data_IF_333601299274
#
_entry.id   IF_333601299274
#
_cell.length_a   1.000
_cell.length_b   1.000
_cell.length_c   1.000
_cell.angle_alpha   90.00
_cell.angle_beta   90.00
_cell.angle_gamma   90.00
#
_symmetry.space_group_name_H-M   'P 1'
#
loop_
_entity.id
_entity.type
_entity.pdbx_description
1 polymer ?
#
# COMPACT_ATOMS: atom_id res chain seq x y z
N UNK A 1 -19.24 7.69 -9.54
CA UNK A 1 -18.15 6.96 -9.13
C UNK A 1 -18.23 6.79 -8.15
N UNK A 2 -18.69 6.16 -7.28
CA UNK A 2 -18.36 6.20 -5.51
C UNK A 2 -17.01 5.80 -4.58
N UNK A 3 -16.62 6.34 -4.28
CA UNK A 3 -15.52 6.34 -3.77
C UNK A 3 -15.89 5.54 -2.06
N UNK A 4 -15.88 4.39 -2.51
CA UNK A 4 -16.49 3.66 -1.95
C UNK A 4 -16.64 3.43 -0.34
N UNK A 5 -17.73 3.56 0.61
CA UNK A 5 -18.06 3.46 2.30
C UNK A 5 -17.11 3.48 3.11
N UNK A 6 -16.04 3.47 3.09
CA UNK A 6 -14.57 3.56 4.41
C UNK A 6 -14.90 5.40 4.54
N UNK A 7 -14.83 5.74 3.90
CA UNK A 7 -14.51 7.45 4.09
C UNK A 7 -15.85 7.66 4.98
N UNK A 8 -17.03 8.06 4.18
CA UNK A 8 -18.32 8.52 4.50
C UNK A 8 -18.36 7.80 6.01
N UNK A 9 -18.15 6.38 6.15
CA UNK A 9 -17.92 5.70 7.78
C UNK A 9 -17.33 6.45 8.67
N UNK A 10 -15.61 6.75 8.75
CA UNK A 10 -14.55 7.14 9.63
C UNK A 10 -15.29 8.69 9.23
N UNK A 11 -15.88 9.76 8.54
CA UNK A 11 -16.45 10.65 8.65
C UNK A 11 -17.66 11.25 9.55
N UNK A 12 -18.23 10.12 9.92
CA UNK A 12 -19.41 9.85 10.86
C UNK A 12 -19.00 9.35 11.65
N UNK A 13 -17.52 8.68 12.15
CA UNK A 13 -17.03 8.19 13.67
C UNK A 13 -16.41 9.05 13.89
N UNK A 14 -15.74 10.09 13.19
CA UNK A 14 -14.93 11.50 13.14
C UNK A 14 -15.58 12.63 13.73
N UNK A 15 -16.91 12.66 13.39
CA UNK A 15 -17.90 13.76 13.63
C UNK A 15 -18.57 13.51 15.28
N UNK A 16 -18.21 12.15 15.74
CA UNK A 16 -18.91 12.21 16.88
C UNK A 16 -17.88 11.84 18.07
N UNK A 17 -16.46 11.92 17.59
CA UNK A 17 -15.55 11.91 18.46
C UNK A 17 -15.30 10.10 18.68
N UNK A 18 -15.63 9.04 17.97
CA UNK A 18 -15.52 7.86 18.32
C UNK A 18 -14.52 7.24 18.83
N UNK A 19 -14.32 6.25 19.73
CA UNK A 19 -13.33 5.60 20.05
C UNK A 19 -13.83 3.98 19.76
N UNK A 20 -12.80 3.16 18.86
CA UNK A 20 -12.85 2.03 18.33
C UNK A 20 -13.08 1.48 17.25
N UNK A 21 -13.22 0.17 16.72
CA UNK A 21 -12.55 -0.38 15.41
C UNK A 21 -13.41 0.07 14.19
N UNK A 22 -13.33 0.47 13.25
CA UNK A 22 -13.95 0.17 11.73
C UNK A 22 -13.28 -1.46 11.53
N UNK A 23 -14.03 -2.58 11.73
CA UNK A 23 -13.62 -3.76 10.96
C UNK A 23 -14.02 -3.72 9.51
N UNK A 24 -12.93 -4.44 9.00
CA UNK A 24 -12.87 -4.99 7.54
C UNK A 24 -12.90 -6.02 6.82
N UNK A 25 -14.24 -6.64 6.72
CA UNK A 25 -14.66 -7.75 6.36
C UNK A 25 -14.88 -8.57 5.13
N UNK A 26 -14.91 -9.79 4.71
CA UNK A 26 -14.63 -10.37 3.45
C UNK A 26 -16.32 -10.50 3.16
N UNK A 27 -17.50 -9.81 2.58
CA UNK A 27 -18.41 -9.72 2.04
C UNK A 27 -19.69 -11.59 2.45
N UNK A 28 -18.79 -12.16 1.78
CA UNK A 28 -19.59 -13.59 1.76
C UNK A 28 -19.04 -13.96 2.75
N UNK A 29 -18.14 -14.49 3.22
CA UNK A 29 -17.44 -15.65 4.43
C UNK A 29 -17.65 -14.68 5.88
N UNK A 30 -18.02 -12.89 6.03
CA UNK A 30 -18.16 -12.32 7.01
C UNK A 30 -16.85 -12.66 8.06
N UNK A 31 -15.42 -13.02 6.84
CA UNK A 31 -13.65 -13.14 8.08
C UNK A 31 -13.47 -11.76 7.98
N UNK A 32 -12.38 -11.40 9.15
CA UNK A 32 -12.07 -10.78 9.44
C UNK A 32 -10.79 -10.62 8.44
N UNK A 33 -10.46 -9.00 7.34
CA UNK A 33 -10.01 -8.85 6.65
C UNK A 33 -8.64 -7.93 6.88
N UNK A 34 -9.19 -7.25 7.70
CA UNK A 34 -8.61 -5.83 8.70
C UNK A 34 -9.24 -4.61 9.66
N UNK A 35 -8.73 -3.66 10.03
CA UNK A 35 -9.71 -3.08 10.94
C UNK A 35 -8.75 -1.66 10.94
N UNK A 36 -9.36 -0.69 10.78
CA UNK A 36 -9.22 1.03 10.91
C UNK A 36 -9.15 1.25 12.77
N UNK A 37 -8.71 1.59 13.54
CA UNK A 37 -8.36 2.18 14.59
C UNK A 37 -9.07 3.28 14.85
N UNK A 38 -9.33 3.52 15.75
CA UNK A 38 -10.13 4.80 16.15
C UNK A 38 -9.83 5.39 17.74
N UNK A 39 -9.65 6.42 17.84
CA UNK A 39 -9.70 7.25 19.39
C UNK A 39 -9.92 8.34 18.98
N UNK A 40 -11.42 8.91 19.79
CA UNK A 40 -11.54 10.49 20.42
C UNK A 40 -11.79 11.47 18.74
N UNK A 41 -12.41 10.12 17.84
CA UNK A 41 -12.52 10.82 16.77
C UNK A 41 -11.51 11.02 15.75
N UNK A 42 -10.00 10.20 16.29
CA UNK A 42 -8.87 10.73 15.16
C UNK A 42 -8.26 9.12 14.59
N UNK A 43 -7.94 8.51 13.83
CA UNK A 43 -7.41 7.50 12.69
C UNK A 43 -6.10 7.34 13.75
N UNK A 44 -5.84 6.34 14.50
CA UNK A 44 -4.89 6.09 15.02
C UNK A 44 -3.72 4.71 14.79
N UNK A 45 -4.66 3.97 13.70
CA UNK A 45 -3.68 2.80 13.37
C UNK A 45 -4.82 1.97 12.40
N UNK A 46 -4.15 0.99 11.59
CA UNK A 46 -5.07 0.27 10.76
C UNK A 46 -3.96 -0.38 10.67
N UNK A 47 -5.03 -2.18 10.27
CA UNK A 47 -4.36 -3.26 10.15
C UNK A 47 -5.20 -3.57 8.53
N UNK A 48 -4.18 -4.46 7.88
CA UNK A 48 -4.24 -4.60 6.41
C UNK A 48 -3.62 -6.20 5.66
N UNK A 49 -3.83 -7.03 5.52
CA UNK A 49 -3.26 -7.88 4.52
C UNK A 49 -1.61 -7.90 5.56
N UNK A 50 -1.80 -8.60 7.05
CA UNK A 50 -0.56 -8.63 7.70
C UNK A 50 -0.04 -7.16 7.80
N UNK A 51 -0.09 -6.01 7.45
CA UNK A 51 0.67 -4.82 7.14
C UNK A 51 -0.33 -3.86 8.68
N UNK A 52 0.65 -3.35 9.15
CA UNK A 52 0.09 -1.93 10.39
C UNK A 52 0.29 -0.42 10.23
N UNK A 53 -0.14 0.08 10.56
CA UNK A 53 -0.30 1.64 10.23
C UNK A 53 -0.69 2.45 9.00
N UNK A 54 0.04 3.75 8.31
CA UNK A 54 -0.12 4.20 7.88
C UNK A 54 -0.14 3.34 6.34
N UNK A 55 0.77 2.55 5.83
CA UNK A 55 0.59 1.51 4.74
C UNK A 55 -0.22 0.97 4.80
N UNK A 56 -0.79 -0.11 5.95
CA UNK A 56 -2.05 -0.74 5.67
C UNK A 56 -3.03 0.43 5.39
N UNK A 57 -3.29 1.27 5.53
CA UNK A 57 -4.32 2.16 6.01
C UNK A 57 -4.44 2.59 4.24
N UNK A 58 -3.43 2.75 3.48
CA UNK A 58 -3.44 3.16 2.43
C UNK A 58 -3.66 1.69 1.14
N UNK A 59 -3.06 0.69 1.89
CA UNK A 59 -3.30 -0.68 0.81
C UNK A 59 -4.58 -0.92 1.01
N UNK A 60 -5.32 -0.67 2.05
CA UNK A 60 -6.98 -1.02 2.16
C UNK A 60 -7.47 -0.03 1.28
N UNK A 61 -7.65 1.13 1.32
CA UNK A 61 -8.34 1.97 0.43
C UNK A 61 -7.64 1.61 -0.81
N UNK A 62 -6.57 1.47 -1.47
CA UNK A 62 -6.44 1.19 -2.94
C UNK A 62 -7.31 -0.27 -3.24
N UNK A 63 -7.13 -0.93 -2.61
CA UNK A 63 -7.85 -2.20 -2.65
C UNK A 63 -9.22 -2.40 -2.84
N UNK A 64 -10.12 -1.00 -2.35
CA UNK A 64 -11.06 -0.66 -2.51
C UNK A 64 -11.71 -0.15 -3.28
N UNK A 65 -10.66 0.27 -4.44
CA UNK A 65 -10.89 0.65 -5.61
C UNK A 65 -10.67 -0.45 -6.78
N UNK A 66 -10.39 -1.40 -6.44
CA UNK A 66 -10.12 -2.93 -7.60
C UNK A 66 -11.31 -3.47 -7.88
N UNK A 67 -11.43 -3.79 -9.28
CA UNK A 67 -12.83 -4.17 -9.43
C UNK A 67 -12.19 -5.78 -9.19
N UNK A 68 -13.91 -6.33 -8.89
CA UNK A 68 -13.86 -7.33 -8.07
C UNK A 68 -13.59 -7.36 -6.78
N UNK A 69 -13.42 -6.29 -5.93
CA UNK A 69 -12.77 -6.24 -4.06
C UNK A 69 -13.88 -5.59 -3.85
N UNK A 70 -14.61 -6.41 -2.71
CA UNK A 70 -15.83 -5.63 -2.18
C UNK A 70 -15.24 -6.08 -0.44
N UNK A 71 -15.88 -4.61 0.46
CA UNK A 71 -15.83 -4.94 1.64
C UNK A 71 -16.78 -4.76 2.30
N UNK A 72 -17.09 -5.17 3.59
CA UNK A 72 -18.35 -5.36 4.68
C UNK A 72 -17.62 -4.62 5.61
N UNK A 73 -18.47 -3.31 5.98
CA UNK A 73 -17.61 -2.55 7.35
C UNK A 73 -18.65 -2.55 8.54
N UNK A 74 -17.85 -3.34 9.66
CA UNK A 74 -18.44 -3.17 10.99
C UNK A 74 -18.47 -2.25 12.21
N UNK A 75 -18.28 -1.11 12.43
CA UNK A 75 -18.11 -0.81 13.85
C UNK A 75 -18.44 -1.09 15.14
N UNK A 76 -16.99 -1.17 15.97
CA UNK A 76 -17.44 -1.87 17.06
C UNK A 76 -16.67 -0.57 17.61
N UNK A 77 -17.44 -0.39 19.14
CA UNK A 77 -17.12 0.06 20.07
C UNK A 77 -16.15 -0.60 20.91
N UNK A 78 -15.12 -0.34 21.23
CA UNK A 78 -13.77 -0.79 22.49
C UNK A 78 -12.77 0.04 22.53
N UNK A 79 -12.25 -0.41 24.19
CA UNK A 79 -10.95 0.34 24.31
C UNK A 79 -9.68 -0.28 23.97
N UNK A 80 -9.40 0.80 23.30
CA UNK A 80 -7.89 0.53 22.63
C UNK A 80 -6.55 0.55 23.08
N UNK A 81 -5.84 -0.23 23.45
CA UNK A 81 -4.53 -0.24 23.86
C UNK A 81 -3.53 -0.69 22.95
N UNK A 82 -3.84 0.02 21.82
CA UNK A 82 -2.29 0.23 20.25
C UNK A 82 -1.89 1.62 20.44
N UNK A 83 -0.81 1.59 20.44
CA UNK A 83 0.03 2.21 20.29
C UNK A 83 -0.28 3.25 19.30
N UNK A 84 -0.27 4.74 19.00
CA UNK A 84 -0.73 5.70 17.79
C UNK A 84 0.31 5.30 16.68
N UNK A 85 -0.09 5.20 15.61
CA UNK A 85 1.01 4.69 14.32
C UNK A 85 0.90 5.71 13.57
N UNK A 86 -0.51 6.55 13.25
CA UNK A 86 -1.46 7.02 12.29
C UNK A 86 -1.59 8.37 12.92
N UNK A 87 -0.26 9.50 12.28
CA UNK A 87 -0.03 10.94 12.95
C UNK A 87 -1.06 12.04 12.52
N UNK A 88 -1.46 11.82 11.38
CA UNK A 88 -2.06 12.61 10.51
C UNK A 88 -3.77 12.83 11.43
N UNK A 89 -4.53 14.52 11.39
CA UNK A 89 -5.57 14.73 11.39
C UNK A 89 -6.31 14.15 10.07
N UNK A 90 -7.36 13.64 10.16
CA UNK A 90 -8.09 12.75 9.32
C UNK A 90 -8.36 13.57 7.88
N UNK A 91 -8.48 15.25 8.01
CA UNK A 91 -8.54 15.79 7.15
C UNK A 91 -7.25 15.83 5.66
N UNK A 92 -6.17 15.62 6.84
CA UNK A 92 -4.23 15.19 5.90
C UNK A 92 -5.08 13.88 5.24
N UNK A 93 -5.15 12.77 6.12
CA UNK A 93 -5.04 11.93 5.61
C UNK A 93 -6.27 11.69 4.92
N UNK A 94 -7.21 11.90 4.52
CA UNK A 94 -7.94 11.26 3.41
C UNK A 94 -7.40 12.69 2.13
N UNK A 95 -6.83 13.53 2.34
CA UNK A 95 -6.44 14.38 0.93
C UNK A 95 -5.16 13.57 0.64
N UNK A 96 -4.02 13.28 1.61
CA UNK A 96 -3.25 11.72 1.22
C UNK A 96 -3.64 10.67 0.66
N UNK A 97 -4.94 10.38 1.03
CA UNK A 97 -4.86 9.10 0.67
C UNK A 97 -5.58 9.34 -0.94
N UNK A 98 -5.62 10.54 -0.96
CA UNK A 98 -6.69 10.62 -2.67
C UNK A 98 -5.52 11.22 -3.76
N UNK A 99 -4.04 11.37 -3.25
CA UNK A 99 -3.07 11.64 -4.12
C UNK A 99 -2.60 9.89 -4.47
N UNK A 100 -2.31 9.22 -3.33
CA UNK A 100 -2.12 8.03 -3.40
C UNK A 100 -3.27 6.67 -4.07
N UNK A 101 -4.17 7.16 -4.05
CA UNK A 101 -5.41 6.46 -5.13
C UNK A 101 -4.85 6.86 -6.21
N UNK A 102 -4.81 8.69 -6.86
CA UNK A 102 -4.80 8.28 -7.78
C UNK A 102 -3.52 8.39 -8.17
N UNK A 103 -2.55 8.35 -7.57
CA UNK A 103 -1.07 7.89 -8.40
C UNK A 103 -1.44 5.84 -8.73
N UNK A 104 -1.50 5.43 -7.39
CA UNK A 104 -2.17 4.15 -8.02
C UNK A 104 -2.96 4.06 -9.36
N UNK A 105 -3.48 4.62 -9.97
CA UNK A 105 -4.82 3.90 -10.98
C UNK A 105 -4.05 4.89 -12.11
N UNK A 106 -3.11 5.77 -11.93
CA UNK A 106 -2.07 6.23 -12.80
C UNK A 106 -0.91 5.07 -13.71
N UNK A 107 -0.79 4.34 -12.47
CA UNK A 107 0.56 3.43 -12.76
C UNK A 107 0.26 2.06 -13.08
N UNK A 108 -1.47 1.52 -12.62
CA UNK A 108 -1.61 0.22 -12.50
C UNK A 108 -0.49 -0.76 -13.48
N UNK A 109 -1.34 -0.17 -15.11
CA UNK A 109 -0.97 -0.34 -16.05
C UNK A 109 0.25 -0.51 -16.19
N UNK A 110 1.26 0.69 -15.73
CA UNK A 110 2.84 0.26 -16.02
C UNK A 110 3.62 -1.10 -14.95
N UNK A 111 2.89 -2.07 -14.44
CA UNK A 111 2.88 -2.78 -13.45
C UNK A 111 3.62 -3.94 -14.24
N UNK A 112 5.28 -4.25 -14.30
CA UNK A 112 6.13 -5.25 -15.33
C UNK A 112 5.08 -6.71 -14.68
N UNK A 113 5.30 -7.81 -15.46
CA UNK A 113 4.62 -9.04 -15.53
C UNK A 113 5.56 -9.49 -14.26
N UNK A 114 4.29 -10.38 -13.25
CA UNK A 114 4.96 -11.07 -12.70
C UNK A 114 5.82 -12.30 -12.15
N UNK A 115 6.20 -12.64 -13.48
CA UNK A 115 6.96 -13.64 -13.73
C UNK A 115 8.26 -13.34 -14.34
N UNK A 116 8.58 -12.03 -14.50
CA UNK A 116 9.99 -11.53 -15.34
C UNK A 116 10.65 -11.56 -13.29
N UNK A 117 12.78 -11.74 -14.12
CA UNK A 117 13.33 -11.93 -12.98
C UNK A 117 14.38 -10.81 -13.26
N UNK A 118 14.43 -9.43 -12.39
CA UNK A 118 14.90 -8.37 -12.26
C UNK A 118 16.39 -8.53 -11.81
N UNK A 119 17.35 -8.27 -11.99
CA UNK A 119 18.84 -7.61 -11.38
C UNK A 119 19.22 -6.53 -11.46
N UNK A 120 20.08 -6.08 -10.25
CA UNK A 120 20.67 -4.65 -10.28
C UNK A 120 21.50 -4.65 -11.23
N UNK A 121 21.65 -3.69 -11.93
CA UNK A 121 22.93 -3.68 -13.21
C UNK A 121 24.26 -2.90 -12.12
N UNK A 122 24.95 -4.13 -12.04
CA UNK A 122 26.47 -3.72 -11.69
C UNK A 122 27.21 -1.79 -11.89
N UNK A 123 26.70 -2.18 -13.26
CA UNK A 123 27.73 -0.45 -13.49
C UNK A 123 26.52 0.68 -13.10
N UNK A 124 25.05 0.96 -12.87
CA UNK A 124 24.85 1.50 -11.86
C UNK A 124 24.93 1.75 -10.84
N UNK A 125 25.54 1.02 -9.90
CA UNK A 125 26.16 1.03 -8.52
C UNK A 125 27.40 1.95 -8.51
N UNK A 126 28.50 1.52 -9.38
CA UNK A 126 29.54 2.50 -10.01
C UNK A 126 29.15 3.80 -10.32
N UNK A 127 28.43 3.88 -11.08
CA UNK A 127 28.24 5.17 -11.64
C UNK A 127 27.53 5.98 -10.56
N UNK A 128 27.11 5.96 -9.20
CA UNK A 128 27.24 7.28 -8.04
C UNK A 128 25.82 7.97 -8.79
N UNK A 129 25.36 7.48 -9.40
CA UNK A 129 23.66 8.73 -10.00
C UNK A 129 22.73 8.28 -8.62
N UNK A 130 22.02 9.60 -8.29
CA UNK A 130 21.13 9.82 -6.93
C UNK A 130 19.68 8.66 -7.32
N UNK A 131 19.76 7.82 -5.84
CA UNK A 131 18.87 6.88 -5.72
C UNK A 131 17.90 7.48 -4.51
N UNK A 132 16.59 7.89 -5.16
CA UNK A 132 15.35 7.81 -4.06
C UNK A 132 15.15 7.05 -3.15
N UNK A 133 14.83 7.46 -1.79
CA UNK A 133 14.39 6.21 -0.66
C UNK A 133 13.72 5.52 -1.31
N UNK A 134 12.71 5.73 -2.20
CA UNK A 134 11.61 4.69 -2.60
C UNK A 134 12.65 3.80 -3.04
N UNK A 135 13.52 4.46 -4.01
CA UNK A 135 14.19 3.69 -5.23
C UNK A 135 14.97 2.72 -4.48
N UNK A 136 15.45 3.22 -3.31
CA UNK A 136 16.93 2.27 -2.37
C UNK A 136 16.10 1.30 -1.68
N UNK A 137 14.87 1.18 -1.03
CA UNK A 137 14.23 0.69 -0.19
C UNK A 137 14.03 -0.76 -1.54
N UNK A 138 13.52 -0.68 -2.59
CA UNK A 138 13.36 -1.28 -4.04
C UNK A 138 14.35 -2.18 -4.04
N UNK A 139 15.44 -1.29 -3.92
CA UNK A 139 16.94 -1.68 -4.78
C UNK A 139 17.09 -3.16 -3.55
N UNK A 140 17.37 -2.83 -2.31
CA UNK A 140 17.47 -3.82 -1.59
C UNK A 140 16.54 -4.93 -1.39
N UNK A 141 15.18 -4.75 -1.53
CA UNK A 141 14.44 -5.96 -1.73
C UNK A 141 14.42 -6.95 -2.87
N UNK A 142 15.04 -6.22 -4.24
CA UNK A 142 15.57 -6.81 -5.44
C UNK A 142 16.79 -7.78 -5.04
N UNK A 143 17.73 -7.35 -4.24
CA UNK A 143 18.82 -8.27 -3.92
C UNK A 143 18.18 -9.71 -2.98
N UNK A 144 17.33 -9.09 -2.41
CA UNK A 144 16.91 -10.77 -1.72
C UNK A 144 15.72 -11.24 -2.82
N UNK A 145 15.06 -10.78 -3.62
CA UNK A 145 13.64 -11.27 -4.40
C UNK A 145 14.12 -10.61 -5.36
N UNK A 146 14.51 -11.84 -6.74
CA UNK A 146 14.48 -11.04 -8.08
C UNK A 146 13.31 -11.37 -8.70
N UNK A 147 12.29 -11.92 -8.62
CA UNK A 147 10.96 -12.03 -9.26
C UNK A 147 10.03 -10.71 -8.98
N UNK A 148 9.73 -10.32 -10.36
CA UNK A 148 8.86 -9.60 -9.89
C UNK A 148 7.46 -9.67 -9.17
N UNK A 149 7.07 -10.83 -8.81
CA UNK A 149 5.86 -11.39 -8.00
C UNK A 149 6.17 -11.42 -6.50
N UNK A 150 7.40 -11.68 -6.23
CA UNK A 150 8.30 -11.88 -5.23
C UNK A 150 8.52 -10.60 -4.20
N UNK A 151 8.52 -9.50 -5.39
CA UNK A 151 9.06 -7.66 -4.86
C UNK A 151 7.95 -7.44 -4.62
N UNK A 152 6.53 -7.33 -5.39
CA UNK A 152 5.53 -6.76 -4.78
C UNK A 152 4.70 -7.68 -3.41
N UNK A 153 5.50 -8.93 -3.29
CA UNK A 153 4.94 -9.51 -1.95
C UNK A 153 5.74 -8.99 -0.46
N UNK A 154 6.81 -8.75 -1.17
CA UNK A 154 7.91 -8.85 0.57
C UNK A 154 8.75 -7.51 0.53
N UNK A 155 8.30 -6.21 -0.57
CA UNK A 155 8.80 -5.07 -0.89
C UNK A 155 7.82 -4.17 0.71
N UNK A 156 8.06 -3.28 1.31
CA UNK A 156 7.96 -2.50 2.26
C UNK A 156 6.78 -1.63 1.63
N UNK A 157 7.35 -1.05 0.77
CA UNK A 157 6.58 -0.13 -0.14
C UNK A 157 5.19 -0.47 -0.93
N UNK A 158 4.79 0.72 -0.50
CA UNK A 158 3.24 0.13 -1.74
C UNK A 158 3.11 -0.13 -3.16
N UNK A 159 2.06 -1.31 -3.42
CA UNK A 159 2.41 -1.45 -4.76
C UNK A 159 2.58 -0.20 -6.12
N UNK A 160 2.09 1.11 -5.82
CA UNK A 160 2.16 2.29 -6.75
C UNK A 160 3.51 2.91 -6.33
N UNK A 161 4.54 2.65 -4.98
CA UNK A 161 5.27 3.10 -4.94
C UNK A 161 6.39 2.27 -5.80
N UNK A 162 6.31 0.52 -5.60
CA UNK A 162 7.39 -0.62 -6.18
C UNK A 162 7.17 -0.06 -7.66
N UNK A 163 6.51 0.15 -8.11
CA UNK A 163 5.92 0.39 -9.60
C UNK A 163 6.25 1.64 -10.17
N UNK A 164 6.67 2.12 -9.67
CA UNK A 164 7.14 4.13 -9.88
C UNK A 164 8.92 3.70 -9.52
N UNK A 165 8.48 2.88 -8.67
CA UNK A 165 10.90 2.74 -8.84
C UNK A 165 11.15 1.82 -9.58
N UNK A 166 10.40 0.71 -9.72
CA UNK A 166 10.79 0.23 -11.11
C UNK A 166 10.79 0.94 -12.81
N UNK A 167 9.92 1.38 -12.64
CA UNK A 167 9.82 2.63 -13.79
C UNK A 167 11.24 3.67 -13.55
N UNK A 168 11.13 4.22 -12.71
CA UNK A 168 12.43 5.39 -12.54
C UNK A 168 13.92 4.37 -12.64
N UNK A 169 13.55 3.49 -11.94
CA UNK A 169 15.03 2.71 -11.96
C UNK A 169 15.24 2.06 -13.47
N UNK A 170 14.34 1.98 -14.40
CA UNK A 170 14.85 1.30 -15.48
C UNK A 170 15.09 2.61 -16.28
N UNK A 171 14.45 4.16 -16.12
CA UNK A 171 15.09 4.68 -17.24
C UNK A 171 16.41 5.09 -16.44
N UNK A 172 16.98 4.68 -15.25
CA UNK A 172 17.96 4.91 -14.59
C UNK A 172 19.14 3.82 -15.24
N UNK A 173 18.49 2.85 -16.28
CA UNK A 173 19.66 1.69 -16.56
C UNK A 173 19.84 1.29 -15.64
N UNK A 174 19.58 1.45 -14.25
CA UNK A 174 19.52 0.07 -12.84
C UNK A 174 19.24 -1.06 -12.83
N UNK A 175 18.42 -1.65 -13.66
CA UNK A 175 17.92 -2.63 -13.77
C UNK A 175 18.14 -3.25 -15.07
N UNK A 176 17.93 -4.76 -15.22
CA UNK A 176 18.39 -5.86 -16.00
C UNK A 176 17.13 -7.02 -15.66
N UNK A 177 16.53 -7.31 -17.11
CA UNK A 177 15.58 -8.46 -17.40
C UNK A 177 16.83 -9.91 -17.42
N UNK A 178 16.27 -10.70 -16.35
CA UNK A 178 16.93 -11.94 -16.99
C UNK A 178 15.87 -12.74 -17.99
N UNK A 179 16.24 -12.94 -19.40
CA UNK A 179 15.32 -13.53 -19.74
C UNK A 179 15.61 -14.83 -19.75
N UNK A 180 14.96 -16.18 -19.65
CA UNK A 180 14.88 -17.41 -19.76
C UNK A 180 15.64 -17.48 -21.26
N UNK A 181 16.70 -17.37 -21.24
CA UNK A 181 17.14 -18.47 -22.14
C UNK A 181 17.32 -19.84 -22.53
N UNK A 182 15.83 -20.13 -23.21
CA UNK A 182 15.93 -21.79 -23.80
C UNK A 182 16.94 -22.30 -24.03
N UNK A 183 17.77 -22.94 -22.95
CA UNK A 183 18.78 -24.25 -23.19
C UNK A 183 17.77 -25.57 -23.26
#
# INVERSE_FOLDING_TARGET
MIVQELFPILEEQVSVGFTGKVNVLDPASKMLLGSVEMSEGEVWSSFYKRRKGLKAFYNLCIDSFREGTEFYYVVEPEILNSSRTIHYPFTVLRRKTAQVVEEFKNNQDLRPPGHLKLLINPEFIKSGKEVEGDEFDLLCCISDYNKVDDIYKNCDLLDYQITNSLVSLRKKNALTVVKKDNL
#
